data_IF_465504571988
#
_entry.id   IF_465504571988
#
_cell.length_a   1.000
_cell.length_b   1.000
_cell.length_c   1.000
_cell.angle_alpha   90.00
_cell.angle_beta   90.00
_cell.angle_gamma   90.00
#
_symmetry.space_group_name_H-M   'P 1'
#
loop_
_entity.id
_entity.type
_entity.pdbx_description
1 polymer ?
#
# COMPACT_ATOMS: atom_id res chain seq x y z
N UNK A 1 -11.57 -8.30 16.13
CA UNK A 1 -11.09 -7.84 15.11
C UNK A 1 -10.57 -8.80 13.88
N UNK A 2 -10.33 -9.76 14.23
CA UNK A 2 -10.03 -10.72 13.22
C UNK A 2 -11.31 -11.52 11.94
N UNK A 3 -12.63 -11.28 12.29
CA UNK A 3 -13.75 -11.53 11.68
C UNK A 3 -13.55 -12.76 11.44
N UNK A 4 -13.75 -13.72 10.32
CA UNK A 4 -13.24 -15.35 9.47
C UNK A 4 -11.87 -15.24 9.25
N UNK A 5 -11.13 -14.37 9.47
CA UNK A 5 -9.41 -14.54 9.25
C UNK A 5 -8.91 -15.44 9.88
N UNK A 6 -7.76 -16.78 9.95
CA UNK A 6 -7.53 -17.25 10.01
C UNK A 6 -5.76 -16.72 10.45
N UNK A 7 -4.95 -17.01 11.13
CA UNK A 7 -3.62 -16.65 11.50
C UNK A 7 -3.07 -16.92 10.16
N UNK A 8 -3.01 -18.01 9.32
CA UNK A 8 -2.70 -18.10 8.34
C UNK A 8 -2.72 -17.60 6.76
N UNK A 9 -3.84 -17.11 7.23
CA UNK A 9 -4.43 -15.95 6.09
C UNK A 9 -3.86 -14.71 6.41
N UNK A 10 -3.91 -13.71 7.38
CA UNK A 10 -3.64 -12.87 8.30
C UNK A 10 -1.98 -12.84 7.66
N UNK A 11 -0.85 -13.36 8.00
CA UNK A 11 0.18 -13.75 7.95
C UNK A 11 0.16 -13.72 6.37
N UNK A 12 -0.32 -14.18 5.32
CA UNK A 12 -0.10 -14.42 4.07
C UNK A 12 -0.79 -12.89 3.30
N UNK A 13 -1.20 -12.17 4.28
CA UNK A 13 -1.94 -11.22 3.42
C UNK A 13 -0.65 -9.92 4.10
N UNK A 14 -0.04 -10.11 4.99
CA UNK A 14 0.84 -9.20 5.65
C UNK A 14 2.47 -9.44 4.77
N UNK A 15 2.81 -11.00 4.23
CA UNK A 15 3.65 -11.06 3.19
C UNK A 15 2.84 -10.01 1.77
N UNK A 16 2.00 -10.29 1.10
CA UNK A 16 1.18 -9.40 0.42
C UNK A 16 1.31 -7.65 0.67
N UNK A 17 1.43 -7.62 1.79
CA UNK A 17 1.62 -5.73 2.28
C UNK A 17 2.71 -5.46 2.22
N UNK A 18 3.82 -6.24 2.53
CA UNK A 18 5.19 -6.34 2.58
C UNK A 18 5.43 -5.99 0.67
N UNK A 19 5.06 -7.07 0.42
CA UNK A 19 5.24 -7.04 -0.96
C UNK A 19 5.03 -5.73 -2.10
N UNK A 20 3.77 -5.08 -1.59
CA UNK A 20 3.30 -4.08 -2.23
C UNK A 20 4.36 -2.80 -1.88
N UNK A 21 4.21 -2.79 -0.71
CA UNK A 21 5.07 -1.61 -0.34
C UNK A 21 6.67 -1.86 -0.58
N UNK A 22 7.30 -2.58 -0.72
CA UNK A 22 8.64 -3.20 -1.17
C UNK A 22 8.60 -2.67 -2.62
N UNK A 23 7.92 -3.46 -3.45
CA UNK A 23 7.74 -3.17 -5.03
C UNK A 23 7.72 -1.54 -5.25
N UNK A 24 6.51 -0.57 -4.58
CA UNK A 24 6.56 0.35 -4.96
C UNK A 24 7.68 1.50 -4.49
N UNK A 25 8.59 1.02 -3.57
CA UNK A 25 9.65 1.79 -2.83
C UNK A 25 10.68 1.40 -4.00
N UNK A 26 11.07 0.38 -4.36
CA UNK A 26 11.89 0.12 -5.46
C UNK A 26 11.95 0.55 -6.87
N UNK A 27 10.25 1.06 -7.00
CA UNK A 27 10.38 1.28 -8.39
C UNK A 27 10.76 3.03 -8.12
N UNK A 28 10.27 3.52 -6.67
CA UNK A 28 10.36 4.78 -6.47
C UNK A 28 11.97 5.51 -6.77
N UNK A 29 12.94 4.23 -6.26
CA UNK A 29 14.23 4.02 -6.02
C UNK A 29 15.07 3.83 -7.81
N UNK A 30 14.90 3.39 -8.75
CA UNK A 30 14.74 3.66 -9.49
C UNK A 30 15.48 4.95 -10.21
N UNK A 31 16.56 4.70 -11.00
CA UNK A 31 16.78 6.02 -11.80
C UNK A 31 16.09 5.98 -13.01
N UNK A 32 15.69 7.08 -13.22
CA UNK A 32 14.70 7.74 -14.32
C UNK A 32 14.91 7.05 -15.77
N UNK A 33 16.54 7.05 -16.02
CA UNK A 33 16.78 6.29 -17.20
C UNK A 33 16.63 4.53 -17.28
N UNK A 34 15.64 4.06 -15.92
CA UNK A 34 15.60 2.54 -15.97
C UNK A 34 14.25 2.42 -15.99
N UNK A 35 13.56 3.68 -15.35
CA UNK A 35 11.91 3.57 -15.74
C UNK A 35 11.65 3.27 -17.01
N UNK A 36 10.30 1.93 -17.35
CA UNK A 36 9.83 2.15 -18.77
C UNK A 36 8.57 2.99 -18.70
N UNK A 37 7.93 3.34 -19.98
CA UNK A 37 7.08 4.01 -19.87
C UNK A 37 5.84 3.73 -18.55
N UNK A 38 5.17 2.65 -18.93
CA UNK A 38 4.15 2.25 -18.27
C UNK A 38 4.51 2.32 -16.68
N UNK A 39 5.98 2.28 -15.84
CA UNK A 39 6.59 2.50 -14.82
C UNK A 39 6.85 3.80 -14.68
N UNK A 40 6.96 4.61 -15.66
CA UNK A 40 7.02 6.28 -15.24
C UNK A 40 6.12 6.68 -15.23
N UNK A 41 4.59 6.57 -15.60
CA UNK A 41 3.17 6.69 -15.18
C UNK A 41 3.01 6.65 -13.37
N UNK A 42 3.10 5.26 -13.19
CA UNK A 42 3.19 4.67 -11.65
C UNK A 42 4.13 5.49 -10.79
N UNK A 43 5.32 5.93 -11.27
CA UNK A 43 6.20 6.97 -10.25
C UNK A 43 5.68 8.61 -10.30
N UNK A 44 4.97 8.91 -11.37
CA UNK A 44 4.64 10.10 -11.23
C UNK A 44 3.31 9.97 -10.60
N UNK A 45 2.14 8.73 -10.34
CA UNK A 45 1.32 8.85 -9.61
C UNK A 45 1.67 8.88 -8.40
N UNK A 46 2.21 7.63 -8.38
CA UNK A 46 2.82 7.88 -6.52
C UNK A 46 3.55 9.36 -5.64
N UNK A 47 4.09 9.88 -6.95
CA UNK A 47 4.45 11.67 -6.65
C UNK A 47 3.21 12.35 -6.13
N UNK A 48 2.28 12.21 -6.85
CA UNK A 48 1.15 13.06 -6.71
C UNK A 48 0.16 12.47 -5.48
N UNK A 49 0.51 11.35 -4.98
CA UNK A 49 0.06 10.61 -3.48
C UNK A 49 0.54 11.51 -2.55
N UNK A 50 1.92 11.23 -2.49
CA UNK A 50 2.45 12.04 -1.15
C UNK A 50 1.58 13.47 -0.67
N UNK A 51 1.66 13.70 0.62
CA UNK A 51 1.32 14.75 1.50
C UNK A 51 2.41 15.50 2.35
N UNK A 52 2.23 16.44 2.80
CA UNK A 52 2.78 16.64 4.43
C UNK A 52 3.07 15.65 5.17
N UNK A 53 2.26 15.15 5.19
CA UNK A 53 1.92 14.04 6.52
C UNK A 53 2.54 12.94 6.49
N UNK A 54 2.85 12.27 4.64
CA UNK A 54 3.74 11.22 4.35
C UNK A 54 4.80 11.22 4.24
N UNK A 55 5.80 12.48 4.55
CA UNK A 55 6.94 12.90 4.33
C UNK A 55 8.07 12.14 5.24
N UNK A 56 8.65 11.14 4.37
CA UNK A 56 9.46 10.05 5.06
C UNK A 56 9.04 9.25 5.32
N UNK A 57 7.64 9.25 4.87
CA UNK A 57 7.10 8.05 5.57
C UNK A 57 6.62 6.70 4.91
N UNK A 58 6.94 5.54 4.59
CA UNK A 58 6.67 4.41 3.87
C UNK A 58 4.72 4.14 4.18
N UNK A 59 4.39 4.21 3.06
CA UNK A 59 2.48 4.17 3.04
C UNK A 59 2.51 3.34 1.19
N UNK A 60 1.34 2.34 1.14
CA UNK A 60 0.27 1.68 0.07
C UNK A 60 -1.21 2.28 0.31
N UNK A 61 -1.50 2.74 -1.29
CA UNK A 61 -3.21 3.04 -0.90
C UNK A 61 -3.78 1.86 -1.24
N UNK A 62 -4.95 1.68 -1.35
CA UNK A 62 -6.13 0.60 -2.00
C UNK A 62 -5.58 0.32 -3.50
N UNK A 63 -5.43 0.80 -4.40
CA UNK A 63 -5.04 0.61 -5.41
C UNK A 63 -3.52 -0.41 -5.47
N UNK A 64 -2.86 0.02 -4.46
CA UNK A 64 -1.67 -0.66 -4.84
C UNK A 64 -1.89 -2.20 -4.39
N UNK A 65 -2.64 -1.98 -2.98
CA UNK A 65 -3.07 -3.48 -2.83
C UNK A 65 -3.64 -4.33 -3.55
N UNK A 66 -4.75 -3.70 -4.21
CA UNK A 66 -5.52 -4.66 -4.60
C UNK A 66 -5.24 -4.62 -6.33
N UNK A 67 -4.09 -4.00 -6.70
CA UNK A 67 -3.40 -4.24 -7.82
C UNK A 67 -3.85 -3.01 -9.24
N UNK A 68 -4.77 -2.03 -8.69
CA UNK A 68 -5.44 -1.52 -9.92
C UNK A 68 -4.68 -0.13 -10.18
N UNK A 69 -3.37 -0.08 -9.12
CA UNK A 69 -2.37 0.77 -9.55
C UNK A 69 -1.36 0.21 -10.90
N UNK A 70 -1.84 -1.11 -10.99
CA UNK A 70 -1.17 -1.50 -12.14
C UNK A 70 0.40 -2.57 -11.76
N UNK A 71 0.71 -2.74 -10.16
CA UNK A 71 1.16 -3.77 -9.67
C UNK A 71 0.70 -5.20 -9.32
N UNK A 72 1.10 -6.25 -9.04
CA UNK A 72 0.76 -7.55 -8.28
C UNK A 72 -0.37 -6.81 -7.51
N UNK A 73 -1.73 -7.58 -7.72
CA UNK A 73 -2.80 -7.63 -6.57
C UNK A 73 -2.16 -8.56 -5.18
N UNK A 74 -2.07 -7.92 -4.08
CA UNK A 74 -1.57 -8.62 -3.10
C UNK A 74 -3.10 -8.77 -1.89
N UNK A 75 -3.90 -8.06 -2.67
CA UNK A 75 -5.52 -8.86 -1.82
C UNK A 75 -6.63 -8.47 -2.83
N UNK A 76 -6.94 -9.50 -2.72
CA UNK A 76 -8.64 -9.82 -3.56
C UNK A 76 -9.69 -8.80 -4.12
N UNK A 77 -9.50 -7.91 -2.56
CA UNK A 77 -10.54 -6.82 -2.90
C UNK A 77 -10.73 -5.40 -1.64
N UNK A 78 -10.85 -4.58 -1.98
CA UNK A 78 -10.92 -3.09 -1.15
C UNK A 78 -11.43 -3.93 0.43
N UNK A 79 -12.53 -4.81 0.69
CA UNK A 79 -12.81 -5.24 1.63
C UNK A 79 -12.12 -6.21 2.59
N UNK A 80 -11.36 -6.78 1.77
CA UNK A 80 -10.26 -7.67 1.96
C UNK A 80 -9.04 -6.75 3.07
N UNK A 81 -8.43 -5.26 2.11
CA UNK A 81 -7.79 -4.40 2.49
C UNK A 81 -8.77 -4.14 3.75
N UNK A 82 -9.56 -3.48 3.86
CA UNK A 82 -10.32 -2.84 5.00
C UNK A 82 -10.18 -3.45 6.18
N UNK A 83 -10.69 -5.02 5.93
CA UNK A 83 -10.43 -5.88 7.64
C UNK A 83 -8.85 -6.22 7.85
N UNK A 84 -8.12 -6.24 6.84
CA UNK A 84 -6.62 -6.28 7.20
C UNK A 84 -6.11 -5.20 7.99
N UNK A 85 -6.55 -3.93 7.44
CA UNK A 85 -5.87 -2.62 7.96
C UNK A 85 -6.59 -2.37 9.71
N UNK A 86 -8.06 -2.75 9.67
CA UNK A 86 -8.36 -2.55 11.44
C UNK A 86 -7.74 -3.84 12.24
N UNK A 87 -7.22 -4.81 11.42
CA UNK A 87 -6.24 -5.85 12.42
C UNK A 87 -4.67 -5.14 13.12
N UNK A 88 -4.26 -4.77 11.66
CA UNK A 88 -2.81 -4.11 11.55
C UNK A 88 -2.71 -2.75 12.57
N UNK A 89 -3.56 -2.43 12.51
CA UNK A 89 -4.03 -1.23 13.22
C UNK A 89 -4.17 -1.04 14.54
N UNK A 90 -4.77 -1.98 15.07
CA UNK A 90 -4.82 -2.82 16.40
C UNK A 90 -3.31 -3.57 17.07
N UNK A 91 -2.92 -3.77 15.96
CA UNK A 91 -1.60 -4.70 16.37
C UNK A 91 -0.81 -3.32 16.75
N UNK A 92 -1.04 -2.66 16.49
CA UNK A 92 0.09 -0.85 15.96
C UNK A 92 1.16 -1.02 15.23
N UNK A 93 0.93 -1.95 14.00
CA UNK A 93 2.09 -2.05 13.02
C UNK A 93 1.54 -1.28 11.95
N UNK A 94 0.18 -0.28 11.97
CA UNK A 94 -0.24 0.36 10.52
C UNK A 94 -1.02 1.74 11.22
N UNK A 95 -0.85 2.63 10.61
CA UNK A 95 -1.44 3.84 10.76
C UNK A 95 -2.30 4.28 9.30
N UNK A 96 -3.40 5.01 9.53
CA UNK A 96 -4.17 5.62 8.17
C UNK A 96 -4.01 7.25 8.45
N UNK A 97 -3.51 7.81 7.27
CA UNK A 97 -3.43 9.53 7.19
C UNK A 97 -4.58 9.54 5.89
N UNK A 98 -5.41 10.53 6.75
CA UNK A 98 -6.55 10.91 5.29
C UNK A 98 -5.94 12.40 5.04
N UNK A 99 -6.44 12.31 3.71
CA UNK A 99 -6.09 13.63 2.94
C UNK A 99 -7.38 14.55 2.70
N UNK A 100 -7.48 15.69 2.08
CA UNK A 100 -8.64 16.09 1.75
C UNK A 100 -9.07 15.23 0.79
N UNK A 101 -7.82 14.49 -0.16
CA UNK A 101 -8.56 13.84 -1.55
C UNK A 101 -9.30 12.75 -0.83
N UNK A 102 -9.89 11.45 -1.43
CA UNK A 102 -10.69 10.27 -1.09
C UNK A 102 -9.76 9.19 -1.48
N UNK A 103 -8.85 9.68 -0.90
CA UNK A 103 -7.23 8.85 -0.80
C UNK A 103 -6.80 8.25 0.48
N UNK A 104 -6.81 7.41 1.09
CA UNK A 104 -6.16 6.53 2.55
C UNK A 104 -5.14 5.78 2.26
N UNK A 105 -3.80 6.57 3.30
CA UNK A 105 -2.69 6.10 2.93
C UNK A 105 -2.62 4.98 4.26
N UNK A 106 -2.30 4.23 4.19
CA UNK A 106 -1.77 2.96 5.10
C UNK A 106 -0.17 2.72 5.08
N UNK A 107 0.51 3.64 6.33
CA UNK A 107 1.68 4.21 6.67
C UNK A 107 1.96 2.92 7.75
N UNK A 108 3.24 2.00 7.15
CA UNK A 108 3.59 1.38 8.12
C UNK A 108 4.55 2.14 9.14
N UNK A 109 4.30 1.43 10.46
CA UNK A 109 4.98 1.94 12.18
C UNK A 109 6.10 1.40 12.20
#
# INVERSE_FOLDING_TARGET
MKGRFTLAAINKLVDGFNKAIASKYELLALPKSRLKEAQWKRVAAYHTQETAETKRLSFVVDADLTGKSGGGAAFESSRVVTQFVVVMRHCGRIREIRGPERIVRYVVV
#
